data_IF_907037865741
#
_entry.id   IF_907037865741
#
_cell.length_a   1.000
_cell.length_b   1.000
_cell.length_c   1.000
_cell.angle_alpha   90.00
_cell.angle_beta   90.00
_cell.angle_gamma   90.00
#
_symmetry.space_group_name_H-M   'P 1'
#
loop_
_entity.id
_entity.type
_entity.pdbx_description
1 polymer ?
#
# COMPACT_ATOMS: atom_id res chain seq x y z
N UNK A 1 1.23 -11.35 -1.21
CA UNK A 1 0.89 -10.81 -2.72
C UNK A 1 1.92 -10.42 -3.34
N UNK A 2 1.83 -10.48 -5.08
CA UNK A 2 2.78 -10.33 -5.79
C UNK A 2 2.97 -8.98 -5.79
N UNK A 3 4.53 -8.47 -6.50
CA UNK A 3 4.42 -6.99 -6.55
C UNK A 3 3.21 -6.73 -7.95
N UNK A 4 3.21 -6.92 -8.66
CA UNK A 4 1.91 -7.48 -9.76
C UNK A 4 0.51 -6.89 -9.48
N UNK A 5 0.14 -7.56 -8.57
CA UNK A 5 -0.71 -7.82 -7.93
C UNK A 5 -0.97 -6.30 -7.21
N UNK A 6 -0.18 -5.90 -6.09
CA UNK A 6 -0.11 -4.71 -5.61
C UNK A 6 -0.17 -3.88 -5.96
N UNK A 7 0.91 -3.08 -7.28
CA UNK A 7 0.94 -2.60 -8.60
C UNK A 7 -1.37 -2.53 -8.95
N UNK A 8 -0.93 -3.49 -9.30
CA UNK A 8 -2.54 -3.37 -10.42
C UNK A 8 -3.59 -2.75 -9.00
N UNK A 9 -3.38 -3.48 -7.99
CA UNK A 9 -4.86 -3.12 -6.75
C UNK A 9 -4.76 -1.60 -6.22
N UNK A 10 -3.48 -1.20 -6.54
CA UNK A 10 -3.27 0.24 -6.22
C UNK A 10 -3.66 0.98 -7.63
N UNK A 11 -3.20 0.82 -8.35
CA UNK A 11 -4.03 1.56 -9.90
C UNK A 11 -5.55 1.74 -9.48
N UNK A 12 -5.77 0.46 -9.13
CA UNK A 12 -7.26 0.37 -9.08
C UNK A 12 -8.10 1.63 -8.00
N UNK A 13 -7.68 1.16 -6.92
CA UNK A 13 -7.97 2.31 -5.69
C UNK A 13 -7.56 3.58 -6.48
N UNK A 14 -6.33 3.75 -6.57
CA UNK A 14 -6.22 5.18 -7.21
C UNK A 14 -6.51 5.71 -8.36
N UNK A 15 -7.52 5.47 -9.25
CA UNK A 15 -8.96 5.38 -10.42
C UNK A 15 -10.00 5.43 -9.66
N UNK A 16 -10.38 4.70 -8.41
CA UNK A 16 -11.67 4.75 -7.36
C UNK A 16 -11.74 6.02 -7.14
N UNK A 17 -10.85 6.38 -6.28
CA UNK A 17 -10.55 7.56 -5.08
C UNK A 17 -9.84 9.54 -6.16
N UNK A 18 -9.85 8.86 -7.74
CA UNK A 18 -9.07 9.99 -8.34
C UNK A 18 -7.85 10.67 -7.68
N UNK A 19 -6.88 10.12 -7.16
CA UNK A 19 -5.53 10.78 -6.11
C UNK A 19 -4.32 9.92 -6.34
N UNK A 20 -3.58 10.04 -5.98
CA UNK A 20 -2.47 9.27 -6.61
C UNK A 20 -1.34 8.38 -5.23
N UNK A 21 -2.30 9.47 -3.53
CA UNK A 21 -2.21 9.00 -2.94
C UNK A 21 -3.25 8.70 -1.79
N UNK A 22 -4.27 7.76 -2.49
CA UNK A 22 -5.40 6.91 -1.81
C UNK A 22 -5.32 6.64 0.05
N UNK A 23 -6.52 6.36 0.25
CA UNK A 23 -6.52 6.14 1.51
C UNK A 23 -6.74 4.58 1.52
N UNK A 24 -5.92 3.88 2.08
CA UNK A 24 -5.80 2.30 1.84
C UNK A 24 -6.27 1.52 3.60
N UNK A 25 -6.72 0.43 3.36
CA UNK A 25 -6.79 -0.80 4.11
C UNK A 25 -5.59 -1.70 3.97
N UNK A 26 -5.06 -2.13 4.76
CA UNK A 26 -4.24 -3.17 4.72
C UNK A 26 -4.11 -4.67 5.87
N UNK A 27 -4.79 -5.76 5.52
CA UNK A 27 -4.34 -6.77 5.98
C UNK A 27 -3.47 -7.25 6.28
N UNK A 28 -2.40 -7.30 7.56
CA UNK A 28 -0.78 -7.52 7.62
C UNK A 28 -0.95 -8.57 8.79
N UNK A 29 -0.29 -9.45 8.67
CA UNK A 29 0.15 -10.56 9.82
C UNK A 29 -1.19 -10.70 11.17
N UNK A 30 -2.50 -10.96 10.49
CA UNK A 30 -3.76 -10.58 11.21
C UNK A 30 -3.91 -9.62 12.02
N UNK A 31 -3.43 -8.31 11.56
CA UNK A 31 -3.43 -6.92 11.88
C UNK A 31 -4.18 -6.19 10.82
N UNK A 32 -5.04 -5.16 11.03
CA UNK A 32 -5.72 -4.22 10.15
C UNK A 32 -5.19 -2.98 9.79
N UNK A 33 -4.40 -2.76 9.27
CA UNK A 33 -3.23 -0.90 9.21
C UNK A 33 -4.36 -0.11 7.90
N UNK A 34 -4.48 0.81 8.52
CA UNK A 34 -5.14 2.12 7.83
C UNK A 34 -4.12 3.51 7.61
N UNK A 35 -4.36 3.87 6.05
CA UNK A 35 -3.65 4.89 6.58
C UNK A 35 -3.74 5.83 5.04
N UNK A 36 -2.76 6.57 4.68
CA UNK A 36 -2.77 6.99 3.52
C UNK A 36 -1.75 6.27 2.84
N UNK A 37 -1.56 6.56 1.56
CA UNK A 37 -0.65 5.59 0.75
C UNK A 37 0.43 6.98 0.56
N UNK A 38 1.93 7.04 0.64
CA UNK A 38 2.76 7.74 0.56
C UNK A 38 3.68 7.52 -0.46
N UNK A 39 4.07 6.08 -0.39
CA UNK A 39 4.94 5.36 -1.67
C UNK A 39 4.71 3.87 -1.86
N UNK A 40 5.10 2.92 -2.69
CA UNK A 40 4.96 1.71 -3.33
C UNK A 40 6.11 1.31 -4.10
N UNK A 41 7.06 0.57 -3.61
CA UNK A 41 7.96 0.32 -4.30
C UNK A 41 7.45 -0.62 -6.01
N UNK A 42 6.27 -1.08 -5.56
CA UNK A 42 5.43 -1.29 -6.81
C UNK A 42 5.20 -0.02 -7.73
N UNK A 43 5.09 0.91 -7.73
CA UNK A 43 5.09 2.06 -8.38
C UNK A 43 6.89 2.13 -9.52
N UNK A 44 6.25 2.55 -11.14
CA UNK A 44 7.51 2.57 -11.86
C UNK A 44 8.30 3.35 -11.39
N UNK A 45 7.46 4.54 -11.22
CA UNK A 45 8.77 5.74 -10.10
C UNK A 45 9.85 5.66 -9.14
N UNK A 46 9.04 4.21 -8.13
CA UNK A 46 9.99 3.91 -7.21
C UNK A 46 10.64 2.53 -7.40
N UNK A 47 10.48 1.81 -8.32
CA UNK A 47 11.15 1.03 -8.27
C UNK A 47 12.32 0.47 -7.96
N UNK A 48 12.92 0.09 -7.03
CA UNK A 48 14.35 0.25 -6.76
C UNK A 48 14.69 -1.21 -7.60
N UNK A 49 16.28 -1.59 -7.63
CA UNK A 49 16.36 -2.66 -8.81
C UNK A 49 15.85 -3.91 -8.02
N UNK A 50 15.65 -4.71 -9.50
CA UNK A 50 14.70 -5.54 -9.59
C UNK A 50 15.00 -6.96 -9.05
N UNK A 51 16.14 -6.76 -7.61
CA UNK A 51 16.94 -7.58 -7.13
C UNK A 51 16.27 -7.95 -5.43
N UNK A 52 15.45 -7.68 -5.74
CA UNK A 52 14.45 -7.69 -4.03
C UNK A 52 13.14 -8.54 -4.51
N UNK A 53 12.56 -9.01 -4.40
CA UNK A 53 11.25 -9.64 -4.39
C UNK A 53 10.20 -9.05 -3.32
N UNK A 54 10.59 -8.63 -2.50
CA UNK A 54 10.12 -8.08 -0.90
C UNK A 54 9.99 -6.71 -1.07
N UNK A 55 9.48 -5.64 -2.23
CA UNK A 55 8.91 -4.76 -2.29
C UNK A 55 8.37 -4.10 -1.51
N UNK A 56 8.39 -2.62 -0.55
CA UNK A 56 7.36 -2.10 0.41
C UNK A 56 6.77 -1.12 -0.14
N UNK A 57 5.39 -1.40 0.89
CA UNK A 57 4.20 -0.32 0.77
C UNK A 57 4.29 0.69 1.94
N UNK A 58 3.98 2.30 2.15
CA UNK A 58 4.67 2.70 2.57
C UNK A 58 3.34 3.38 2.90
N UNK A 59 3.01 3.77 4.60
CA UNK A 59 1.41 4.42 4.56
C UNK A 59 1.58 5.53 5.21
N UNK A 60 1.10 6.96 5.58
CA UNK A 60 0.92 7.68 6.69
C UNK A 60 -0.24 7.35 7.76
N UNK A 61 -0.11 7.78 8.98
CA UNK A 61 -0.96 7.68 9.43
C UNK A 61 -2.12 9.29 9.13
N UNK A 62 -3.25 8.65 9.68
CA UNK A 62 -4.60 9.55 9.59
C UNK A 62 -4.76 10.61 10.55
N UNK A 63 -3.75 10.29 11.58
CA UNK A 63 -3.81 11.38 12.58
C UNK A 63 -3.23 12.52 11.94
N UNK A 64 -3.82 13.75 13.01
CA UNK A 64 -3.31 15.02 12.77
C UNK A 64 -1.59 15.48 13.47
N UNK A 65 -0.99 14.25 14.03
CA UNK A 65 0.48 14.37 13.89
C UNK A 65 1.79 13.66 13.12
N UNK A 66 2.80 13.98 13.06
CA UNK A 66 3.89 13.67 12.49
C UNK A 66 4.30 12.38 13.39
N UNK A 67 3.50 11.52 12.82
CA UNK A 67 3.67 10.22 13.48
C UNK A 67 4.58 9.42 12.40
N UNK A 68 5.65 8.12 12.78
CA UNK A 68 6.53 7.57 11.90
C UNK A 68 5.97 7.10 10.61
N UNK A 69 5.82 6.86 9.22
CA UNK A 69 5.51 6.17 8.54
C UNK A 69 5.24 4.27 8.68
N UNK A 70 4.38 3.73 8.14
CA UNK A 70 3.99 2.46 8.40
C UNK A 70 4.53 1.70 7.35
N UNK A 71 5.65 1.30 7.26
CA UNK A 71 6.41 -0.20 6.02
C UNK A 71 5.98 -1.15 6.19
N UNK A 72 5.15 -1.90 5.26
CA UNK A 72 5.05 -2.76 5.27
C UNK A 72 5.25 -3.80 3.73
N UNK A 73 5.26 -5.20 4.13
CA UNK A 73 6.35 -5.83 2.96
C UNK A 73 5.74 -6.79 2.52
N UNK A 74 5.07 -6.19 0.80
CA UNK A 74 4.28 -7.09 -0.06
C UNK A 74 4.19 -8.30 -0.09
N UNK A 75 5.11 -8.80 0.49
CA UNK A 75 4.96 -10.13 0.80
C UNK A 75 4.07 -10.76 1.51
N UNK A 76 4.04 -9.82 2.83
CA UNK A 76 3.34 -10.66 3.92
C UNK A 76 1.60 -9.81 3.85
N UNK A 77 1.47 -9.15 2.62
CA UNK A 77 -0.07 -8.88 2.38
C UNK A 77 -0.43 -9.94 1.84
N UNK A 78 -1.96 -10.56 2.62
CA UNK A 78 -2.69 -11.42 2.06
C UNK A 78 -3.21 -11.01 0.32
N UNK A 79 -3.70 -12.62 -0.08
CA UNK A 79 -4.12 -12.04 -1.50
C UNK A 79 -5.26 -11.24 -1.18
N UNK A 80 -6.02 -10.38 -1.90
CA UNK A 80 -7.20 -9.48 -1.43
C UNK A 80 -6.97 -9.10 0.12
N UNK A 81 -5.75 -9.00 0.84
CA UNK A 81 -5.47 -7.85 2.21
C UNK A 81 -5.43 -6.27 1.46
N UNK A 82 -5.46 -5.63 0.33
CA UNK A 82 -5.40 -4.52 0.01
C UNK A 82 -6.58 -3.70 -0.59
N UNK A 83 -7.26 -2.52 0.11
CA UNK A 83 -8.50 -2.68 -0.33
C UNK A 83 -7.74 -0.76 -0.02
N UNK A 84 -9.24 -0.20 -0.46
CA UNK A 84 -9.41 1.26 -0.26
C UNK A 84 -10.42 1.51 0.52
N UNK A 85 -10.13 2.13 2.04
CA UNK A 85 -10.55 2.70 2.58
C UNK A 85 -12.44 2.89 2.93
N UNK A 86 -12.35 2.95 1.37
CA UNK A 86 -13.75 3.24 1.00
C UNK A 86 -14.39 2.52 0.83
N UNK A 87 -14.60 1.07 1.35
CA UNK A 87 -14.81 -0.51 0.75
C UNK A 87 -15.49 -1.10 2.58
N UNK A 88 -16.26 -0.40 3.06
CA UNK A 88 -16.30 -1.41 3.98
C UNK A 88 -17.91 -1.60 4.06
#
# INVERSE_FOLDING_TARGET
MTFEQCHTTLMAIRRKQGTRCPLVRVDYGGTVIRGRLARSDSDPEHRRSSTSPYGVVVLENLGLSRVPETILQIADIPEGGLNGLDES
#
